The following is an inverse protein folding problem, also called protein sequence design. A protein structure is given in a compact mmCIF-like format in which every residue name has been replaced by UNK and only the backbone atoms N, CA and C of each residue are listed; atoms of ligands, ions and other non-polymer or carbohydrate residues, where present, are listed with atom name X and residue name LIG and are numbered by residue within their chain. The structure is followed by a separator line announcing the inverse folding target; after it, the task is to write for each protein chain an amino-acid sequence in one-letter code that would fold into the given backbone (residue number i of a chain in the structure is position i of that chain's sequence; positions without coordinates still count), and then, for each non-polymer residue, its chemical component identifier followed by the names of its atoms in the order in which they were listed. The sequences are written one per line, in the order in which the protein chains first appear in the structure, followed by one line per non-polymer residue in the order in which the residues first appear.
data_IF_397676291183
#
_entry.id   IF_397676291183
#
_cell.length_a   1.000
_cell.length_b   1.000
_cell.length_c   1.000
_cell.angle_alpha   90.00
_cell.angle_beta   90.00
_cell.angle_gamma   90.00
#
_symmetry.space_group_name_H-M   'P 1'
#
loop_
_entity.id
_entity.type
_entity.pdbx_description
1 polymer ?
#
# COMPACT_ATOMS: atom_id res chain seq x y z
N UNK A 1 25.50 47.58 -17.81
CA UNK A 1 26.22 46.30 -18.57
C UNK A 1 26.35 45.49 -17.33
N UNK A 2 25.75 45.03 -16.27
CA UNK A 2 25.92 44.64 -14.99
C UNK A 2 24.49 44.01 -14.76
N UNK A 3 24.45 42.21 -14.44
CA UNK A 3 23.52 41.85 -14.07
C UNK A 3 22.25 41.08 -14.06
N UNK A 4 22.38 40.58 -15.47
CA UNK A 4 21.19 39.84 -17.08
C UNK A 4 21.03 38.21 -16.32
N UNK A 5 22.17 38.15 -15.44
CA UNK A 5 22.26 35.90 -15.21
C UNK A 5 21.64 36.13 -13.59
N UNK A 6 21.32 37.37 -13.29
CA UNK A 6 20.57 36.97 -11.59
C UNK A 6 19.22 36.39 -11.93
N UNK A 7 18.57 36.99 -12.72
CA UNK A 7 17.33 36.62 -13.04
C UNK A 7 17.23 34.83 -13.74
N UNK A 8 17.59 34.83 -14.51
CA UNK A 8 17.83 33.25 -14.94
C UNK A 8 18.11 32.30 -14.15
N UNK A 9 18.88 32.50 -12.86
CA UNK A 9 19.67 31.40 -12.05
C UNK A 9 18.09 31.12 -11.13
N UNK A 10 17.73 32.26 -11.09
CA UNK A 10 16.44 32.34 -10.38
C UNK A 10 15.16 31.52 -10.71
N UNK A 11 14.97 31.81 -11.97
CA UNK A 11 14.28 31.61 -12.80
C UNK A 11 14.07 29.56 -12.66
N UNK A 12 15.31 29.17 -12.87
CA UNK A 12 16.07 27.93 -12.98
C UNK A 12 16.03 27.40 -11.90
N UNK A 13 16.45 28.10 -10.38
CA UNK A 13 16.24 27.45 -9.29
C UNK A 13 14.59 27.09 -9.21
N UNK A 14 13.85 27.68 -9.54
CA UNK A 14 12.32 27.35 -9.49
C UNK A 14 12.18 26.71 -10.25
N UNK A 15 12.70 25.81 -11.29
CA UNK A 15 12.20 24.97 -11.98
C UNK A 15 12.76 23.70 -11.34
N UNK A 16 13.51 23.84 -10.24
CA UNK A 16 14.44 22.37 -9.60
C UNK A 16 13.50 22.03 -8.37
N UNK A 17 12.83 23.00 -8.18
CA UNK A 17 11.14 22.69 -7.42
C UNK A 17 10.24 21.40 -8.03
N UNK A 18 10.92 20.62 -8.77
CA UNK A 18 9.81 20.00 -9.46
C UNK A 18 8.97 19.24 -8.03
N UNK A 19 7.87 19.07 -7.92
CA UNK A 19 7.09 18.54 -6.71
C UNK A 19 7.94 17.11 -7.22
N UNK A 20 8.32 17.00 -5.78
CA UNK A 20 8.39 15.15 -5.33
C UNK A 20 7.14 14.97 -5.15
N UNK A 21 6.43 14.45 -6.37
CA UNK A 21 5.21 13.39 -6.75
C UNK A 21 5.70 12.30 -5.47
N UNK A 22 5.76 12.36 -4.21
CA UNK A 22 5.71 11.13 -3.15
C UNK A 22 4.67 10.49 -3.92
N UNK A 23 4.64 9.36 -3.62
CA UNK A 23 3.46 8.43 -3.93
C UNK A 23 2.95 8.81 -3.58
N UNK A 24 1.56 8.58 -4.75
CA UNK A 24 -0.22 9.13 -4.53
C UNK A 24 -0.62 8.33 -3.16
N UNK A 25 -0.54 8.76 -1.91
CA UNK A 25 -0.91 7.88 -0.85
C UNK A 25 -2.23 7.08 -1.36
N UNK A 26 -2.38 5.48 -0.39
CA UNK A 26 -3.05 4.81 -1.28
C UNK A 26 -4.57 4.42 -0.15
N UNK A 27 -5.56 5.43 0.06
CA UNK A 27 -6.58 5.01 0.70
C UNK A 27 -7.33 3.79 0.61
N UNK A 28 -7.81 3.02 1.89
CA UNK A 28 -9.09 1.97 1.47
C UNK A 28 -10.11 2.67 0.45
N UNK A 29 -10.11 1.28 -0.65
CA UNK A 29 -11.69 1.78 -1.17
C UNK A 29 -11.95 0.59 -1.61
N UNK A 30 -12.92 0.37 -2.13
CA UNK A 30 -13.76 -1.35 -2.45
C UNK A 30 -12.62 -1.56 -3.71
N UNK A 31 -11.67 -2.42 -3.49
CA UNK A 31 -10.90 -2.98 -5.11
C UNK A 31 -9.48 -3.85 -4.30
N UNK A 32 -8.49 -3.75 -5.63
CA UNK A 32 -6.65 -4.54 -5.04
C UNK A 32 -5.98 -3.92 -5.85
N UNK A 33 -4.98 -4.11 -5.05
CA UNK A 33 -3.41 -4.04 -5.57
C UNK A 33 -2.68 -4.85 -6.16
N UNK A 34 -1.71 -5.01 -6.61
CA UNK A 34 -0.57 -6.38 -6.81
C UNK A 34 0.46 -5.62 -6.52
N UNK A 35 0.72 -4.46 -6.16
CA UNK A 35 1.73 -3.47 -5.28
C UNK A 35 2.34 -4.51 -4.27
N UNK A 36 3.79 -4.95 -4.25
CA UNK A 36 4.60 -5.63 -3.06
C UNK A 36 4.53 -5.29 -1.84
N UNK A 37 4.35 -4.00 -1.69
CA UNK A 37 4.88 -2.75 -0.61
C UNK A 37 4.10 -1.38 -0.66
N UNK A 38 3.64 -1.18 0.39
CA UNK A 38 2.96 0.12 0.74
C UNK A 38 2.31 0.54 2.08
N UNK A 39 1.72 1.31 1.68
CA UNK A 39 0.51 1.85 3.25
C UNK A 39 -0.40 2.42 2.78
N UNK A 40 -1.57 1.56 3.58
CA UNK A 40 -2.54 1.66 3.58
C UNK A 40 -3.28 2.62 4.36
N UNK A 41 -3.98 3.45 4.25
CA UNK A 41 -4.95 4.33 5.26
C UNK A 41 -6.33 4.32 5.07
N UNK A 42 -6.88 4.94 6.15
CA UNK A 42 -8.37 4.58 6.11
C UNK A 42 -8.30 5.39 4.79
N UNK A 43 -10.60 5.92 5.00
CA UNK A 43 -10.88 6.47 3.68
C UNK A 43 -10.80 8.06 3.94
N UNK A 44 -10.27 8.75 4.56
CA UNK A 44 -10.16 10.33 5.37
C UNK A 44 -8.50 10.29 5.05
N UNK A 45 -7.54 9.19 4.57
CA UNK A 45 -6.15 9.52 4.60
C UNK A 45 -5.71 10.05 5.75
N UNK A 46 -4.18 10.39 5.18
CA UNK A 46 -3.21 10.85 6.47
C UNK A 46 -3.56 11.62 7.20
N UNK A 47 -4.34 12.67 7.08
CA UNK A 47 -4.79 13.52 7.90
C UNK A 47 -6.25 13.99 7.98
N UNK A 48 -7.13 13.09 7.53
CA UNK A 48 -9.02 12.79 7.62
C UNK A 48 -9.10 11.84 8.88
N UNK A 49 -10.30 12.00 8.65
CA UNK A 49 -11.10 10.82 9.33
C UNK A 49 -11.77 10.09 8.27
N UNK A 50 -12.28 8.37 8.39
CA UNK A 50 -12.82 8.02 7.78
C UNK A 50 -14.49 8.25 7.88
N UNK A 51 -15.19 7.93 6.82
CA UNK A 51 -16.76 8.53 6.64
C UNK A 51 -17.39 6.94 7.67
N UNK A 52 -18.63 7.80 8.07
CA UNK A 52 -19.64 7.04 8.32
C UNK A 52 -20.40 5.89 7.36
N UNK A 53 -20.77 4.82 7.63
CA UNK A 53 -21.67 3.92 7.16
C UNK A 53 -20.56 3.37 5.78
N UNK A 54 -19.75 3.22 6.23
CA UNK A 54 -18.43 2.52 4.99
C UNK A 54 -18.49 1.03 4.77
N UNK A 55 -18.36 0.74 3.91
CA UNK A 55 -17.76 -1.52 3.99
C UNK A 55 -17.23 -1.23 3.18
N UNK A 56 -16.00 -1.36 3.23
CA UNK A 56 -14.73 -0.92 2.33
C UNK A 56 -13.94 -2.15 2.54
N UNK A 57 -13.54 -3.30 1.18
CA UNK A 57 -12.88 -4.33 0.97
C UNK A 57 -11.33 -3.97 0.16
N UNK A 58 -10.65 -4.07 0.63
CA UNK A 58 -9.02 -4.11 -0.06
C UNK A 58 -8.67 -5.36 0.09
N UNK A 59 -8.34 -5.67 -1.32
CA UNK A 59 -7.34 -6.93 -1.63
C UNK A 59 -5.72 -6.80 -2.08
N UNK A 60 -4.67 -7.15 -1.03
CA UNK A 60 -3.51 -7.44 -1.51
C UNK A 60 -3.28 -8.61 -2.37
N UNK A 61 -2.61 -8.65 -3.44
CA UNK A 61 -2.99 -9.77 -4.08
C UNK A 61 -1.49 -9.50 -5.29
N UNK A 62 -0.07 -9.74 -5.04
CA UNK A 62 0.85 -9.29 -5.81
C UNK A 62 1.35 -10.62 -6.42
N UNK A 63 1.67 -10.57 -7.31
CA UNK A 63 1.75 -11.76 -8.52
C UNK A 63 2.76 -12.51 -7.65
N UNK A 64 3.17 -13.55 -7.54
CA UNK A 64 4.04 -14.56 -7.13
C UNK A 64 4.82 -13.92 -5.44
N UNK A 65 3.50 -13.54 -4.24
CA UNK A 65 4.22 -13.67 -2.98
C UNK A 65 3.49 -14.90 -2.49
N UNK A 66 4.37 -15.30 -2.14
CA UNK A 66 4.14 -16.38 -0.81
C UNK A 66 3.32 -16.16 0.21
N UNK A 67 3.60 -15.33 1.00
CA UNK A 67 2.89 -14.76 2.14
C UNK A 67 2.92 -13.02 1.82
N UNK A 68 2.12 -12.74 2.74
CA UNK A 68 2.24 -11.08 2.81
C UNK A 68 2.26 -10.66 4.50
N UNK A 69 3.17 -9.95 4.81
CA UNK A 69 3.10 -9.11 6.38
C UNK A 69 2.62 -7.90 6.20
N UNK A 70 1.28 -7.65 7.21
CA UNK A 70 0.91 -6.44 8.13
C UNK A 70 1.44 -6.14 8.86
N UNK A 71 2.37 -4.62 9.28
CA UNK A 71 2.16 -3.75 10.13
C UNK A 71 1.53 -2.69 10.34
N UNK A 72 1.01 -3.13 11.81
CA UNK A 72 -0.08 -1.76 12.31
C UNK A 72 0.95 -0.59 12.55
N UNK A 73 0.78 0.63 12.12
CA UNK A 73 1.34 1.80 12.67
C UNK A 73 0.76 2.57 13.88
N UNK A 74 -1.19 2.67 12.81
CA UNK A 74 -1.81 3.13 14.17
C UNK A 74 -2.87 2.81 14.11
N UNK A 75 -3.85 2.89 14.88
CA UNK A 75 -5.25 2.25 14.74
C UNK A 75 -6.14 2.66 16.01
N UNK A 76 -7.57 4.06 15.87
CA UNK A 76 -8.07 4.45 16.74
C UNK A 76 -9.26 4.61 15.48
N UNK A 77 -10.11 3.62 16.06
CA UNK A 77 -11.83 3.32 15.27
C UNK A 77 -13.06 3.49 16.45
N UNK A 78 -13.98 4.09 16.20
CA UNK A 78 -15.34 3.96 16.71
C UNK A 78 -15.95 3.25 17.39
N UNK A 79 -16.68 3.30 18.18
CA UNK A 79 -17.45 2.48 18.68
C UNK A 79 -18.49 2.02 18.16
N UNK A 80 -18.65 0.87 17.50
CA UNK A 80 -19.18 0.40 16.59
C UNK A 80 -19.06 -0.43 15.34
N UNK A 81 -17.62 0.54 14.65
CA UNK A 81 -16.32 0.50 13.81
C UNK A 81 -15.81 -1.08 14.10
N UNK A 82 -15.05 -1.72 12.81
CA UNK A 82 -14.72 -3.10 13.08
C UNK A 82 -13.35 -2.79 11.60
N UNK A 83 -12.13 -2.69 12.16
CA UNK A 83 -11.14 -3.67 10.97
C UNK A 83 -10.60 -4.96 10.72
N UNK A 84 -10.99 -5.37 9.92
CA UNK A 84 -10.56 -6.59 10.21
C UNK A 84 -9.74 -7.01 8.86
N UNK A 85 -8.24 -7.86 9.11
CA UNK A 85 -7.39 -8.53 8.31
C UNK A 85 -7.45 -10.42 8.01
N UNK A 86 -8.19 -10.44 7.05
CA UNK A 86 -8.37 -11.69 6.18
C UNK A 86 -7.07 -12.59 5.26
N UNK A 87 -6.82 -13.71 6.06
CA UNK A 87 -5.91 -14.74 5.48
C UNK A 87 -6.72 -15.45 3.73
N UNK A 88 -7.00 -14.63 3.00
CA UNK A 88 -6.63 -14.83 2.07
C UNK A 88 -7.94 -13.70 0.79
N UNK A 89 -8.02 -14.07 -0.54
CA UNK A 89 -8.34 -13.13 -1.20
C UNK A 89 -9.91 -12.17 -1.05
N UNK A 90 -10.72 -12.60 -0.27
CA UNK A 90 -11.53 -12.21 -0.05
C UNK A 90 -12.10 -11.61 1.33
N UNK A 91 -13.24 -11.20 1.74
CA UNK A 91 -13.64 -10.79 3.14
C UNK A 91 -14.03 -11.85 4.10
N UNK A 92 -14.92 -13.31 2.74
CA UNK A 92 -15.14 -14.55 3.13
C UNK A 92 -13.90 -15.31 4.06
N UNK A 93 -12.83 -15.31 3.39
CA UNK A 93 -11.21 -15.98 4.17
C UNK A 93 -11.73 -15.80 5.43
N UNK A 94 -10.57 -16.69 6.48
CA UNK A 94 -10.45 -16.51 7.47
C UNK A 94 -9.65 -15.44 8.05
N UNK A 95 -10.42 -14.44 9.09
CA UNK A 95 -9.90 -13.94 10.46
C UNK A 95 -8.56 -14.06 10.85
N UNK A 96 -7.74 -13.26 10.60
CA UNK A 96 -6.25 -13.15 11.09
C UNK A 96 -6.04 -12.49 12.63
N UNK A 97 -6.80 -11.31 11.93
CA UNK A 97 -7.03 -10.44 13.07
C UNK A 97 -8.38 -9.02 13.32
N UNK A 98 -8.89 -8.67 14.40
CA UNK A 98 -9.92 -7.50 14.37
C UNK A 98 -9.80 -6.86 15.19
N UNK A 99 -9.97 -5.50 14.59
CA UNK A 99 -9.61 -4.29 15.53
C UNK A 99 -10.92 -4.04 15.53
N UNK A 100 -11.08 -3.07 17.04
CA UNK A 100 -12.13 -2.19 17.62
C UNK A 100 -12.13 -1.23 18.42
N UNK A 101 -12.94 -0.67 18.70
CA UNK A 101 -12.73 0.60 19.70
C UNK A 101 -11.61 0.42 20.54
N UNK A 102 -11.79 -0.58 21.32
CA UNK A 102 -11.15 -0.88 22.68
C UNK A 102 -10.10 -1.73 22.37
N UNK A 103 -9.48 -1.53 21.15
CA UNK A 103 -8.37 -1.93 20.53
C UNK A 103 -6.82 -0.86 20.94
N UNK A 104 -6.42 -0.88 22.02
CA UNK A 104 -5.37 -0.21 22.99
C UNK A 104 -3.80 -0.11 22.41
N UNK A 105 -3.61 -2.15 22.01
CA UNK A 105 -2.38 -2.07 21.35
C UNK A 105 -2.32 -2.81 20.76
N UNK A 106 -1.31 -2.26 19.65
CA UNK A 106 -0.65 -2.96 18.30
C UNK A 106 -0.36 -4.14 18.58
N UNK A 107 -0.81 -5.00 17.83
CA UNK A 107 -0.47 -6.51 17.87
C UNK A 107 1.28 -6.91 16.78
N UNK A 108 1.49 -8.15 17.03
CA UNK A 108 3.16 -8.06 16.14
C UNK A 108 2.70 -8.42 15.09
N UNK A 109 3.48 -8.15 14.13
CA UNK A 109 3.32 -8.24 12.49
C UNK A 109 2.34 -9.37 12.55
N UNK A 110 1.46 -9.25 11.38
CA UNK A 110 0.19 -10.37 11.20
C UNK A 110 0.31 -10.94 9.51
N UNK A 111 1.06 -12.03 9.34
CA UNK A 111 1.46 -12.53 8.23
C UNK A 111 0.30 -13.79 7.62
N UNK A 112 -0.12 -13.79 6.19
CA UNK A 112 -1.14 -14.60 5.97
C UNK A 112 -0.23 -16.01 5.74
N UNK A 113 -1.25 -16.58 5.59
CA UNK A 113 -0.70 -18.33 4.81
C UNK A 113 -0.04 -18.52 3.53
N UNK A 114 -0.71 -17.65 2.75
CA UNK A 114 -0.76 -17.42 1.34
C UNK A 114 -0.51 -16.19 0.78
N UNK A 115 -0.26 -16.03 -0.94
CA UNK A 115 0.15 -14.78 -1.64
C UNK A 115 -1.14 -13.49 -1.46
N UNK A 116 -2.15 -14.05 -0.62
CA UNK A 116 -3.37 -12.77 -0.64
C UNK A 116 -3.70 -12.55 0.89
N UNK A 117 -4.06 -11.22 1.34
CA UNK A 117 -4.57 -10.48 1.99
C UNK A 117 -5.74 -9.73 1.49
N UNK A 118 -6.56 -9.76 2.98
CA UNK A 118 -7.99 -8.52 2.02
C UNK A 118 -8.13 -7.78 3.72
N UNK A 119 -8.05 -6.86 3.46
CA UNK A 119 -8.35 -5.68 4.69
C UNK A 119 -9.92 -5.25 4.73
N UNK A 120 -10.63 -5.41 5.31
CA UNK A 120 -12.21 -5.36 5.38
C UNK A 120 -12.49 -4.05 6.39
N UNK A 121 -12.66 -2.76 6.25
CA UNK A 121 -12.92 -1.95 7.00
C UNK A 121 -14.69 -2.01 6.94
N UNK A 122 -15.52 -1.50 8.46
CA UNK A 122 -16.62 -1.31 8.54
C UNK A 122 -17.03 -0.15 9.32
N UNK A 123 -17.89 0.95 8.90
CA UNK A 123 -18.57 2.00 9.99
C UNK A 123 -19.50 2.06 10.07
N UNK A 124 -19.88 1.91 11.12
CA UNK A 124 -21.55 2.68 11.66
C UNK A 124 -21.98 3.95 11.38
N UNK A 125 -23.44 4.04 11.62
CA UNK A 125 -23.88 5.63 11.18
C UNK A 125 -23.48 6.80 12.22
N UNK A 126 -22.43 6.70 13.23
CA UNK A 126 -22.47 7.73 13.88
C UNK A 126 -20.54 7.41 14.80
N UNK A 127 -20.01 8.30 14.85
CA UNK A 127 -18.72 8.68 15.36
C UNK A 127 -17.48 8.13 14.53
N UNK A 128 -16.53 9.36 14.27
CA UNK A 128 -15.39 8.71 13.60
C UNK A 128 -14.20 9.25 14.63
N UNK A 129 -13.19 8.34 14.29
CA UNK A 129 -11.64 8.65 15.08
C UNK A 129 -10.93 9.17 13.66
N UNK A 130 -9.48 9.11 14.27
CA UNK A 130 -8.39 9.22 13.59
C UNK A 130 -8.21 7.93 12.45
N UNK A 131 -8.87 7.04 12.95
CA UNK A 131 -8.88 5.80 11.40
C UNK A 131 -7.87 4.57 11.41
N UNK A 132 -7.15 4.33 10.68
CA UNK A 132 -5.57 3.82 10.38
C UNK A 132 -4.70 3.87 9.34
N UNK A 133 -3.81 2.92 9.75
CA UNK A 133 -2.30 3.31 9.13
C UNK A 133 -1.89 1.86 9.14
N UNK A 134 -1.70 1.20 8.01
CA UNK A 134 -1.35 -0.09 7.76
C UNK A 134 -0.08 0.34 6.84
N UNK A 135 1.09 -0.91 7.13
CA UNK A 135 1.86 -0.95 6.19
C UNK A 135 1.78 -2.90 5.60
N UNK A 136 2.10 -2.82 4.39
CA UNK A 136 2.03 -4.19 3.97
C UNK A 136 3.52 -4.78 3.36
N UNK A 137 4.07 -5.87 3.24
CA UNK A 137 5.26 -6.45 2.40
C UNK A 137 4.76 -7.57 2.37
N UNK A 138 5.10 -7.98 1.10
CA UNK A 138 4.92 -9.41 0.55
C UNK A 138 6.50 -9.83 0.34
N UNK A 139 6.61 -10.88 0.58
CA UNK A 139 7.09 -12.51 0.59
C UNK A 139 7.22 -13.15 -0.58
N UNK A 140 7.95 -12.46 -1.82
CA UNK A 140 7.90 -12.91 -3.00
C UNK A 140 9.27 -14.44 -3.41
N UNK A 141 8.86 -15.05 -3.79
CA UNK A 141 9.52 -16.00 -4.16
C UNK A 141 10.79 -15.14 -5.02
N UNK A 142 12.12 -15.61 -4.81
CA UNK A 142 13.14 -15.29 -6.01
C UNK A 142 12.42 -15.50 -7.56
N UNK A 143 12.21 -14.36 -7.75
CA UNK A 143 11.63 -14.56 -9.76
C UNK A 143 12.50 -15.20 -10.91
N UNK A 144 12.63 -16.72 -11.30
CA UNK A 144 13.14 -17.26 -11.82
C UNK A 144 12.85 -16.77 -13.41
N UNK A 145 13.64 -15.79 -13.87
CA UNK A 145 13.46 -15.53 -15.09
C UNK A 145 13.98 -16.44 -16.20
N UNK A 146 13.33 -17.36 -16.58
CA UNK A 146 13.35 -18.51 -18.21
C UNK A 146 13.48 -17.92 -19.00
N UNK A 147 14.48 -17.22 -19.52
CA UNK A 147 14.52 -17.01 -20.89
C UNK A 147 14.34 -17.97 -22.04
N UNK A 148 12.93 -17.87 -23.04
CA UNK A 148 12.96 -18.47 -24.02
C UNK A 148 13.19 -17.65 -24.98
N UNK A 149 13.90 -18.89 -25.78
CA UNK A 149 14.02 -17.97 -27.24
C UNK A 149 15.35 -17.21 -27.79
N UNK A 150 16.34 -17.57 -26.69
CA UNK A 150 17.74 -16.90 -26.85
C UNK A 150 18.19 -17.76 -28.10
N UNK A 151 18.36 -17.19 -29.12
CA UNK A 151 19.52 -17.30 -30.03
C UNK A 151 20.50 -16.92 -29.84
N UNK A 152 21.72 -17.60 -29.32
CA UNK A 152 23.22 -17.58 -29.58
C UNK A 152 23.67 -15.84 -29.21
N UNK A 153 23.57 -15.19 -28.32
CA UNK A 153 24.82 -13.62 -28.23
C UNK A 153 26.40 -13.99 -28.55
N UNK A 154 26.53 -12.80 -28.91
CA UNK A 154 28.50 -12.79 -28.97
C UNK A 154 28.98 -12.02 -27.57
N UNK A 155 29.88 -12.85 -27.06
CA UNK A 155 30.47 -12.03 -26.03
C UNK A 155 30.45 -10.41 -26.18
N UNK A 156 30.19 -9.88 -25.38
CA UNK A 156 29.47 -8.19 -25.16
C UNK A 156 28.56 -7.83 -25.64
N UNK A 157 27.62 -8.30 -25.95
CA UNK A 157 26.25 -8.56 -26.31
C UNK A 157 25.67 -7.99 -24.99
N UNK A 158 24.76 -6.31 -25.05
CA UNK A 158 23.78 -6.27 -24.09
C UNK A 158 22.78 -6.86 -23.88
N UNK A 159 22.43 -7.74 -23.60
CA UNK A 159 20.90 -8.11 -22.82
C UNK A 159 20.00 -7.27 -22.04
N UNK A 160 18.91 -6.84 -22.44
CA UNK A 160 17.78 -5.46 -22.44
C UNK A 160 16.84 -6.37 -21.86
N UNK A 161 16.78 -6.61 -20.31
CA UNK A 161 15.56 -7.31 -19.65
C UNK A 161 14.12 -5.65 -19.46
N UNK A 162 13.04 -5.68 -20.31
CA UNK A 162 11.76 -4.97 -20.67
C UNK A 162 10.84 -5.74 -19.59
N UNK A 163 10.21 -5.24 -18.72
CA UNK A 163 9.29 -5.55 -17.88
C UNK A 163 7.96 -4.59 -18.65
N UNK A 164 6.82 -5.30 -18.94
CA UNK A 164 5.83 -5.27 -19.79
C UNK A 164 4.61 -4.42 -18.93
#
# INVERSE_FOLDING_TARGET
MKNLYSFSLILLLLSILQSFEGAAQVNIVNGSTTDCQDSLYDSGGQTGSYANSENLEYTISPTGASTITITVDSINIGAGDVLRIHDGPTSASTVLYEFTDTSVFIPAPITSSGGDITVHFVSDGSTVDFGFKLHWAANTAPASVSVSGISTFCIGSNIVFTAN
#
